data_IF_471189793030
#
_entry.id   IF_471189793030
#
_cell.length_a   1.000
_cell.length_b   1.000
_cell.length_c   1.000
_cell.angle_alpha   90.00
_cell.angle_beta   90.00
_cell.angle_gamma   90.00
#
_symmetry.space_group_name_H-M   'P 1'
#
loop_
_entity.id
_entity.type
_entity.pdbx_description
1 polymer ?
#
# COMPACT_ATOMS: atom_id res chain seq x y z
N UNK A 1 -15.43 -1.55 -9.48
CA UNK A 1 -14.87 -0.53 -8.11
C UNK A 1 -13.78 -2.15 -7.40
N UNK A 2 -14.19 -3.39 -7.90
CA UNK A 2 -13.81 -4.51 -7.53
C UNK A 2 -11.82 -4.54 -7.59
N UNK A 3 -11.75 -3.87 -8.75
CA UNK A 3 -10.12 -4.02 -8.97
C UNK A 3 -9.23 -3.07 -8.67
N UNK A 4 -10.23 -1.78 -8.05
CA UNK A 4 -9.23 -0.72 -8.07
C UNK A 4 -9.60 -1.16 -6.22
N UNK A 5 -9.79 -1.55 -5.56
CA UNK A 5 -9.77 -2.00 -4.12
C UNK A 5 -8.91 -3.12 -3.97
N UNK A 6 -8.86 -4.10 -5.10
CA UNK A 6 -8.02 -5.30 -5.16
C UNK A 6 -6.57 -4.44 -5.17
N UNK A 7 -5.92 -3.53 -6.57
CA UNK A 7 -4.94 -2.75 -6.14
C UNK A 7 -4.58 -2.39 -5.37
N UNK A 8 -5.28 -1.26 -4.69
CA UNK A 8 -5.41 -0.05 -3.62
C UNK A 8 -4.61 -1.19 -2.45
N UNK A 9 -5.41 -2.42 -2.16
CA UNK A 9 -5.11 -3.06 -1.21
C UNK A 9 -3.68 -3.96 -1.06
N UNK A 10 -3.50 -4.08 -2.57
CA UNK A 10 -1.83 -4.72 -2.81
C UNK A 10 -0.89 -3.89 -2.38
N UNK A 11 -1.21 -2.54 -3.06
CA UNK A 11 -0.01 -1.42 -2.31
C UNK A 11 -0.16 -1.05 -1.07
N UNK A 12 -1.06 -0.95 -0.49
CA UNK A 12 -1.11 -1.19 1.25
C UNK A 12 -0.34 -2.16 1.65
N UNK A 13 -0.36 -3.24 1.19
CA UNK A 13 0.13 -4.31 1.89
C UNK A 13 1.64 -4.34 1.20
N UNK A 14 1.95 -4.19 0.16
CA UNK A 14 3.54 -4.06 -0.21
C UNK A 14 4.07 -2.70 0.53
N UNK A 15 3.39 -1.73 0.87
CA UNK A 15 3.87 -0.07 1.74
C UNK A 15 4.29 -0.66 2.63
N UNK A 16 3.11 -1.65 3.65
CA UNK A 16 3.40 -1.85 5.20
C UNK A 16 4.17 -2.98 5.32
N UNK A 17 4.76 -4.00 4.50
CA UNK A 17 5.86 -4.98 4.04
C UNK A 17 7.07 -3.99 4.41
N UNK A 18 7.54 -3.20 3.13
CA UNK A 18 8.53 -2.27 2.69
C UNK A 18 8.71 -1.48 4.48
N UNK A 19 7.99 -1.23 4.91
CA UNK A 19 7.76 -0.32 6.54
C UNK A 19 8.43 -1.58 7.40
N UNK A 20 8.05 -2.63 7.33
CA UNK A 20 8.29 -3.77 8.35
C UNK A 20 9.67 -4.48 8.10
N UNK A 21 10.17 -4.11 6.87
CA UNK A 21 11.71 -4.59 6.66
C UNK A 21 12.57 -3.74 6.61
N UNK A 22 12.40 -2.21 6.67
CA UNK A 22 12.94 -1.36 6.83
C UNK A 22 13.41 -1.44 8.27
N UNK A 23 11.99 -1.42 9.20
CA UNK A 23 12.36 -1.06 10.77
C UNK A 23 12.96 -2.59 11.37
N UNK A 24 12.91 -3.66 10.54
CA UNK A 24 13.58 -4.72 11.35
C UNK A 24 14.79 -5.21 11.05
N UNK A 25 14.81 -5.01 9.24
CA UNK A 25 16.38 -5.66 9.00
C UNK A 25 17.25 -4.31 8.25
N UNK A 26 16.44 -3.29 8.55
CA UNK A 26 17.50 -2.00 7.65
C UNK A 26 17.16 -2.29 6.08
N UNK A 27 15.80 -2.96 5.48
CA UNK A 27 16.11 -3.51 4.38
C UNK A 27 14.86 -2.53 3.69
N UNK A 28 15.40 -2.13 2.53
CA UNK A 28 14.10 -1.22 1.37
C UNK A 28 13.87 -1.90 0.78
N UNK A 29 12.86 -2.49 0.40
CA UNK A 29 12.01 -3.50 -0.74
C UNK A 29 12.09 -2.76 -1.70
N UNK A 30 11.21 -1.30 -1.57
CA UNK A 30 11.25 -0.54 -2.83
C UNK A 30 12.29 -0.51 -3.91
N UNK A 31 13.20 -0.01 -2.57
CA UNK A 31 14.93 0.12 -3.55
C UNK A 31 15.34 -1.45 -4.44
N UNK A 32 15.08 -2.14 -3.44
CA UNK A 32 15.87 -3.41 -3.72
C UNK A 32 15.21 -4.25 -5.82
N UNK A 33 13.64 -3.83 -5.17
CA UNK A 33 13.28 -3.78 -6.44
C UNK A 33 13.31 -2.53 -7.50
N UNK A 34 13.28 -1.46 -7.16
CA UNK A 34 13.25 -0.63 -8.33
C UNK A 34 15.02 0.18 -8.73
N UNK A 35 15.63 -0.94 -7.94
CA UNK A 35 17.14 -0.48 -8.44
C UNK A 35 17.57 0.84 -7.65
N UNK A 36 17.01 1.51 -6.59
CA UNK A 36 17.06 2.78 -5.69
C UNK A 36 17.47 4.02 -6.96
N UNK A 37 16.16 4.07 -7.51
CA UNK A 37 15.73 5.24 -8.67
C UNK A 37 14.99 6.24 -7.84
N UNK A 38 15.84 7.35 -7.10
CA UNK A 38 14.52 8.36 -6.37
C UNK A 38 13.35 8.73 -6.70
N UNK A 39 13.18 9.15 -7.93
CA UNK A 39 11.82 9.23 -8.30
C UNK A 39 10.78 8.44 -8.64
N UNK A 40 11.55 6.90 -8.84
CA UNK A 40 10.53 5.72 -8.95
C UNK A 40 9.92 5.33 -7.56
N UNK A 41 10.91 5.50 -6.48
CA UNK A 41 10.64 5.26 -4.44
C UNK A 41 9.72 6.26 -4.68
N UNK A 42 9.90 7.11 -4.58
CA UNK A 42 8.93 8.74 -4.15
C UNK A 42 7.98 8.38 -4.84
N UNK A 43 7.36 8.01 -6.10
CA UNK A 43 6.30 7.74 -7.09
C UNK A 43 5.43 6.29 -5.89
N UNK A 44 5.96 5.78 -5.94
CA UNK A 44 5.34 4.07 -5.54
C UNK A 44 5.19 4.73 -3.56
N UNK A 45 5.98 5.46 -3.11
CA UNK A 45 5.23 5.67 -1.95
C UNK A 45 4.28 6.90 -1.83
N UNK A 46 4.16 7.70 -2.74
CA UNK A 46 2.88 8.46 -2.81
C UNK A 46 1.82 7.77 -3.38
N UNK A 47 2.05 6.55 -4.64
CA UNK A 47 0.62 5.50 -4.74
C UNK A 47 0.35 4.98 -3.30
N UNK A 48 1.46 4.72 -2.89
CA UNK A 48 1.17 3.25 -1.73
C UNK A 48 0.09 4.50 -0.55
N UNK A 49 0.41 5.49 -0.27
CA UNK A 49 -0.57 6.39 0.72
C UNK A 49 -2.08 7.15 0.01
N UNK A 50 -1.76 7.22 -1.38
CA UNK A 50 -2.93 7.09 -1.80
C UNK A 50 -4.19 5.95 -1.88
N UNK A 51 -3.41 5.26 -1.86
CA UNK A 51 -4.02 3.48 -1.45
C UNK A 51 -4.81 3.29 -0.41
N UNK A 52 -3.85 3.75 0.67
CA UNK A 52 -3.75 3.92 1.45
C UNK A 52 -5.47 4.58 1.98
N UNK A 53 -5.32 5.97 1.82
CA UNK A 53 -6.33 6.89 1.97
C UNK A 53 -7.63 6.12 1.17
N UNK A 54 -7.33 5.77 0.08
CA UNK A 54 -8.90 4.96 -0.82
C UNK A 54 -9.43 3.64 -0.23
N UNK A 55 -8.54 2.78 0.79
CA UNK A 55 -8.97 1.98 1.38
C UNK A 55 -9.69 2.23 2.72
N UNK A 56 -8.98 3.09 3.22
CA UNK A 56 -9.74 4.03 4.59
C UNK A 56 -11.19 4.52 4.02
N UNK A 57 -11.22 5.36 2.82
CA UNK A 57 -12.48 5.98 2.21
C UNK A 57 -13.46 4.94 1.88
N UNK A 58 -13.19 3.82 1.34
CA UNK A 58 -13.98 2.56 0.69
C UNK A 58 -14.37 1.23 2.06
N UNK A 59 -13.56 1.53 2.77
CA UNK A 59 -13.23 0.16 3.61
C UNK A 59 -14.88 -0.17 4.36
N UNK A 60 -15.77 0.96 4.75
CA UNK A 60 -16.90 0.41 5.26
C UNK A 60 -17.89 0.04 3.99
N UNK A 61 -17.99 0.01 2.78
CA UNK A 61 -18.64 -0.14 1.96
C UNK A 61 -18.36 -1.80 1.47
N UNK A 62 -16.84 -1.90 1.54
CA UNK A 62 -15.99 -3.21 0.84
C UNK A 62 -15.98 -4.17 2.05
N UNK A 63 -15.83 -3.63 3.30
CA UNK A 63 -15.76 -4.69 4.59
C UNK A 63 -17.33 -5.35 4.61
N UNK A 64 -17.43 -6.60 4.37
CA UNK A 64 -18.89 -7.44 4.74
C UNK A 64 -19.06 -7.65 6.64
N UNK A 65 -17.99 -7.33 7.31
CA UNK A 65 -18.47 -6.91 8.62
C UNK A 65 -18.88 -5.81 8.62
N UNK A 66 -18.13 -5.09 8.40
CA UNK A 66 -18.88 -3.10 8.54
C UNK A 66 -20.06 -3.17 8.11
N UNK A 67 -20.57 -3.57 6.96
CA UNK A 67 -21.66 -3.55 5.79
C UNK A 67 -22.90 -4.34 6.43
N UNK A 68 -22.50 -4.61 7.47
CA UNK A 68 -23.48 -5.82 7.72
C UNK A 68 -24.21 -5.20 9.56
N UNK A 69 -24.98 -3.75 9.37
CA UNK A 69 -25.25 -3.39 10.42
C UNK A 69 -26.55 -2.13 9.61
#
# INVERSE_FOLDING_TARGET
MKILHMVAYVLVVVGALNWGLVGLLDFNLVTALLGGIPMAETVTYVLVGLAAVAEVVTHKNNCKVCTSS
#
